data_IF_832373598742
#
_entry.id   IF_832373598742
#
_cell.length_a   1.000
_cell.length_b   1.000
_cell.length_c   1.000
_cell.angle_alpha   90.00
_cell.angle_beta   90.00
_cell.angle_gamma   90.00
#
_symmetry.space_group_name_H-M   'P 1'
#
loop_
_entity.id
_entity.type
_entity.pdbx_description
1 polymer ?
#
# COMPACT_ATOMS: atom_id res chain seq x y z
N UNK A 1 -20.49 4.70 5.76
CA UNK A 1 -18.91 4.68 5.43
C UNK A 1 -18.64 5.47 4.45
N UNK A 2 -17.32 6.39 4.83
CA UNK A 2 -16.82 7.60 3.99
C UNK A 2 -15.89 7.31 3.57
N UNK A 3 -15.44 7.56 2.16
CA UNK A 3 -14.04 7.50 2.18
C UNK A 3 -13.07 8.45 2.19
N UNK A 4 -12.29 9.15 1.92
CA UNK A 4 -11.45 10.18 1.93
C UNK A 4 -10.28 10.01 0.93
N UNK A 5 -9.90 10.62 -0.25
CA UNK A 5 -8.62 10.09 -1.76
C UNK A 5 -8.29 11.83 -1.33
N UNK A 6 -6.95 12.12 -2.35
CA UNK A 6 -6.29 12.58 -2.70
C UNK A 6 -5.97 12.47 -4.30
N UNK A 7 -6.81 12.98 -4.95
CA UNK A 7 -6.64 12.18 -6.30
C UNK A 7 -5.88 13.72 -7.25
N UNK A 8 -5.75 13.72 -8.41
CA UNK A 8 -5.11 14.50 -9.81
C UNK A 8 -6.34 14.92 -9.81
N UNK A 9 -6.48 16.54 -9.62
CA UNK A 9 -7.31 17.54 -10.05
C UNK A 9 -7.40 17.81 -11.50
N UNK A 10 -8.82 18.59 -11.70
CA UNK A 10 -9.16 19.06 -13.02
C UNK A 10 -8.95 20.24 -13.13
N UNK A 11 -7.77 20.69 -14.20
CA UNK A 11 -7.62 21.90 -15.04
C UNK A 11 -8.73 22.77 -15.60
N UNK A 12 -8.08 24.09 -16.21
CA UNK A 12 -9.12 24.98 -16.83
C UNK A 12 -9.59 24.13 -18.04
N UNK A 13 -8.29 23.55 -18.79
CA UNK A 13 -7.96 23.05 -20.08
C UNK A 13 -8.66 21.22 -20.26
N UNK A 14 -8.35 20.89 -19.16
CA UNK A 14 -8.85 19.00 -19.23
C UNK A 14 -9.53 18.69 -17.47
N UNK A 15 -10.38 17.77 -17.60
CA UNK A 15 -11.31 17.09 -16.73
C UNK A 15 -10.27 16.41 -16.06
N UNK A 16 -10.47 15.55 -14.66
CA UNK A 16 -9.50 15.24 -13.71
C UNK A 16 -9.37 14.14 -14.58
N UNK A 17 -8.41 13.80 -15.00
CA UNK A 17 -7.17 12.32 -15.69
C UNK A 17 -6.56 11.55 -14.71
N UNK A 18 -7.19 10.37 -14.30
CA UNK A 18 -6.57 9.53 -13.29
C UNK A 18 -5.40 8.85 -13.77
N UNK A 19 -4.74 8.50 -12.89
CA UNK A 19 -3.96 7.48 -13.04
C UNK A 19 -4.51 5.92 -13.09
N UNK A 20 -3.57 5.43 -14.06
CA UNK A 20 -3.81 3.26 -12.80
C UNK A 20 -3.50 3.35 -11.67
N UNK A 21 -2.92 3.71 -10.93
CA UNK A 21 -2.42 3.77 -9.57
C UNK A 21 -3.63 4.76 -8.57
N UNK A 22 -3.91 5.20 -9.44
CA UNK A 22 -5.20 6.13 -8.34
C UNK A 22 -6.32 5.16 -8.52
N UNK A 23 -6.60 5.15 -9.73
CA UNK A 23 -8.15 3.86 -9.83
C UNK A 23 -7.74 2.54 -8.84
N UNK A 24 -6.73 2.14 -9.18
CA UNK A 24 -6.47 1.30 -8.14
C UNK A 24 -6.67 1.33 -6.87
N UNK A 25 -6.20 2.24 -6.51
CA UNK A 25 -6.58 3.08 -4.75
C UNK A 25 -8.11 3.11 -4.79
N UNK A 26 -8.42 4.02 -5.50
CA UNK A 26 -10.03 3.64 -5.44
C UNK A 26 -10.98 2.97 -5.32
N UNK A 27 -10.36 1.57 -5.87
CA UNK A 27 -10.91 0.15 -5.99
C UNK A 27 -10.52 -0.47 -4.56
N UNK A 28 -9.31 -0.15 -4.19
CA UNK A 28 -8.78 -0.25 -3.09
C UNK A 28 -9.96 -0.07 -1.86
N UNK A 29 -10.00 1.46 -1.71
CA UNK A 29 -10.42 1.80 -0.59
C UNK A 29 -12.29 1.32 -1.17
N UNK A 30 -12.41 1.51 -2.08
CA UNK A 30 -13.89 1.18 -2.16
C UNK A 30 -14.28 -0.15 -1.81
N UNK A 31 -13.11 -1.03 -1.57
CA UNK A 31 -13.33 -2.33 -1.06
C UNK A 31 -13.56 -2.29 0.40
N UNK A 32 -13.16 -1.89 1.10
CA UNK A 32 -13.09 -1.33 2.40
C UNK A 32 -14.52 -0.81 2.54
N UNK A 33 -14.79 0.08 1.82
CA UNK A 33 -16.28 0.60 2.20
C UNK A 33 -17.51 -0.35 2.09
N UNK A 34 -17.87 -1.25 0.93
CA UNK A 34 -18.21 -2.51 0.84
C UNK A 34 -18.12 -3.83 1.77
N UNK A 35 -16.90 -3.62 2.31
CA UNK A 35 -16.70 -4.91 3.21
C UNK A 35 -17.68 -3.74 4.38
N UNK A 36 -17.53 -2.70 4.62
CA UNK A 36 -18.39 -1.88 5.96
C UNK A 36 -20.09 -2.26 5.42
N UNK A 37 -20.12 -1.79 4.28
CA UNK A 37 -21.72 -1.58 3.81
C UNK A 37 -22.40 -3.33 3.90
N UNK A 38 -21.62 -3.95 2.96
CA UNK A 38 -22.41 -5.73 3.00
C UNK A 38 -22.42 -6.58 4.59
N UNK A 39 -21.38 -5.65 5.50
CA UNK A 39 -21.72 -6.64 6.30
C UNK A 39 -22.68 -7.01 7.63
N UNK A 40 -22.67 -8.20 8.04
CA UNK A 40 -24.09 -8.86 8.33
C UNK A 40 -23.81 -9.57 9.68
N UNK A 41 -22.78 -8.89 10.28
CA UNK A 41 -22.63 -9.56 12.15
C UNK A 41 -23.41 -8.95 13.38
N UNK A 42 -23.77 -9.68 14.10
CA UNK A 42 -24.19 -9.81 14.88
C UNK A 42 -24.07 -8.69 15.95
N UNK A 43 -22.88 -8.91 15.75
CA UNK A 43 -21.68 -8.11 17.16
C UNK A 43 -21.15 -6.66 16.56
N UNK A 44 -21.54 -5.49 16.71
CA UNK A 44 -21.05 -4.27 16.21
C UNK A 44 -19.15 -4.36 16.42
N UNK A 45 -18.59 -4.43 16.93
CA UNK A 45 -17.30 -4.69 17.47
C UNK A 45 -16.88 -5.69 16.65
N UNK A 46 -17.19 -6.37 15.71
CA UNK A 46 -16.77 -7.10 14.56
C UNK A 46 -17.24 -7.06 13.40
N UNK A 47 -17.99 -6.27 12.93
CA UNK A 47 -18.42 -5.47 12.18
C UNK A 47 -17.19 -4.91 11.17
N UNK A 48 -17.95 -5.03 9.68
CA UNK A 48 -16.62 -4.56 8.43
C UNK A 48 -14.91 -4.70 8.68
N UNK A 49 -14.46 -3.41 8.78
CA UNK A 49 -13.02 -3.16 9.13
C UNK A 49 -12.96 -3.71 10.47
N UNK A 50 -13.52 -3.93 11.45
CA UNK A 50 -13.11 -4.46 12.44
C UNK A 50 -12.95 -5.90 12.97
N UNK A 51 -11.60 -6.21 12.08
CA UNK A 51 -11.46 -7.63 11.67
C UNK A 51 -10.03 -7.89 12.15
N UNK A 52 -9.58 -8.52 12.36
CA UNK A 52 -7.80 -9.28 12.31
C UNK A 52 -7.10 -8.45 10.95
N UNK A 53 -5.53 -7.92 11.75
CA UNK A 53 -5.08 -7.13 10.32
C UNK A 53 -4.88 -8.12 9.42
N UNK A 54 -4.12 -8.99 9.76
CA UNK A 54 -4.04 -10.30 8.17
C UNK A 54 -5.44 -10.59 7.33
N UNK A 55 -6.53 -10.15 7.62
CA UNK A 55 -7.45 -9.94 7.08
C UNK A 55 -8.03 -9.14 6.50
N UNK A 56 -7.92 -7.57 6.92
CA UNK A 56 -8.54 -6.49 7.13
C UNK A 56 -8.27 -6.06 5.39
N UNK A 57 -7.20 -6.08 4.80
CA UNK A 57 -6.80 -5.65 3.44
C UNK A 57 -7.70 -7.10 2.04
N UNK A 58 -7.99 -8.55 2.49
CA UNK A 58 -8.52 -8.88 1.80
C UNK A 58 -9.83 -8.55 0.71
N UNK A 59 -10.92 -7.78 1.64
CA UNK A 59 -11.94 -6.90 0.12
C UNK A 59 -11.45 -6.08 -0.29
N UNK A 60 -10.38 -5.11 0.05
CA UNK A 60 -9.75 -4.18 -0.91
C UNK A 60 -8.38 -4.78 -2.01
N UNK A 61 -7.81 -5.52 -1.66
CA UNK A 61 -6.95 -5.57 -2.72
C UNK A 61 -7.83 -6.86 -3.46
N UNK A 62 -9.13 -7.66 -2.97
CA UNK A 62 -9.80 -8.32 -4.23
C UNK A 62 -10.18 -7.24 -5.08
N UNK A 63 -10.93 -6.59 -4.56
CA UNK A 63 -11.39 -5.20 -5.17
C UNK A 63 -10.54 -4.38 -6.25
N UNK A 64 -9.42 -4.42 -6.09
CA UNK A 64 -8.05 -3.90 -7.28
C UNK A 64 -8.26 -4.98 -8.71
N UNK A 65 -8.14 -6.60 -8.37
CA UNK A 65 -8.01 -7.16 -9.61
C UNK A 65 -9.17 -6.74 -10.80
N UNK A 66 -9.86 -6.07 -10.10
CA UNK A 66 -11.30 -6.04 -11.40
C UNK A 66 -10.33 -4.37 -12.50
N UNK A 67 -9.46 -4.32 -12.32
CA UNK A 67 -9.07 -3.33 -13.20
C UNK A 67 -8.05 -4.53 -14.27
N UNK A 68 -7.88 -4.99 -13.91
CA UNK A 68 -7.53 -5.90 -15.23
C UNK A 68 -8.46 -6.81 -16.09
N UNK A 69 -9.94 -6.58 -15.56
CA UNK A 69 -10.65 -7.20 -16.84
C UNK A 69 -11.34 -5.93 -17.72
N UNK A 70 -11.15 -6.75 -18.85
CA UNK A 70 -11.94 -5.25 -19.61
C UNK A 70 -13.31 -5.22 -19.94
N UNK A 71 -14.42 -6.12 -19.39
CA UNK A 71 -15.40 -5.98 -19.47
C UNK A 71 -15.97 -4.83 -18.13
N UNK A 72 -15.04 -5.18 -17.36
CA UNK A 72 -15.33 -3.65 -16.30
C UNK A 72 -14.90 -1.98 -16.60
N UNK A 73 -13.30 -2.54 -17.20
CA UNK A 73 -12.83 -1.05 -17.78
C UNK A 73 -13.84 -0.38 -18.83
N UNK A 74 -14.03 -1.49 -19.61
CA UNK A 74 -15.42 -0.57 -20.64
C UNK A 74 -16.77 0.12 -20.24
N UNK A 75 -16.67 -0.22 -19.07
CA UNK A 75 -18.16 0.59 -18.24
C UNK A 75 -17.72 2.08 -18.15
N UNK A 76 -16.62 2.38 -17.72
CA UNK A 76 -15.94 3.50 -17.04
C UNK A 76 -14.64 4.43 -17.87
N UNK A 77 -13.86 3.41 -18.33
CA UNK A 77 -12.29 3.78 -18.67
C UNK A 77 -12.85 4.07 -20.23
N UNK A 78 -13.40 5.45 -20.56
CA UNK A 78 -13.45 5.77 -21.73
C UNK A 78 -12.38 7.08 -22.04
N UNK A 79 -11.72 7.69 -23.42
CA UNK A 79 -11.19 8.37 -23.34
C UNK A 79 -12.14 9.54 -23.69
N UNK A 80 -12.02 10.74 -22.59
CA UNK A 80 -12.16 12.27 -22.54
C UNK A 80 -13.32 13.17 -23.49
N UNK A 81 -12.49 13.11 -24.63
CA UNK A 81 -12.86 13.48 -26.06
C UNK A 81 -13.81 13.02 -26.76
N UNK A 82 -13.64 11.66 -26.77
CA UNK A 82 -14.08 10.98 -28.05
C UNK A 82 -14.78 10.12 -27.05
N UNK A 83 -14.72 9.69 -26.37
CA UNK A 83 -15.97 8.60 -25.46
C UNK A 83 -15.71 6.59 -26.02
N UNK A 84 -14.58 6.74 -26.51
CA UNK A 84 -13.64 5.30 -26.80
C UNK A 84 -13.40 4.73 -25.89
N UNK A 85 -13.57 3.61 -25.32
CA UNK A 85 -13.29 2.25 -24.77
C UNK A 85 -11.79 2.39 -24.80
N UNK A 86 -11.05 1.86 -23.59
CA UNK A 86 -9.61 1.63 -23.68
C UNK A 86 -9.33 0.48 -24.53
N UNK A 87 -8.57 0.49 -25.37
CA UNK A 87 -7.94 -0.67 -26.77
C UNK A 87 -7.79 -1.99 -25.41
N UNK A 88 -7.97 -3.18 -26.18
CA UNK A 88 -7.28 -4.65 -25.33
C UNK A 88 -5.47 -4.58 -25.42
N UNK A 89 -5.29 -3.91 -26.56
CA UNK A 89 -3.42 -3.59 -26.57
C UNK A 89 -2.90 -2.70 -25.47
N UNK A 90 -3.82 -1.97 -24.60
CA UNK A 90 -3.07 -1.42 -23.75
C UNK A 90 -3.32 -1.84 -22.71
N UNK A 91 -4.15 -2.94 -22.53
CA UNK A 91 -4.65 -3.49 -21.33
C UNK A 91 -4.02 -4.88 -21.08
N UNK A 92 -3.51 -5.37 -22.24
CA UNK A 92 -2.49 -6.17 -22.47
C UNK A 92 -1.18 -5.66 -21.88
N UNK A 93 -0.86 -4.69 -22.23
CA UNK A 93 0.09 -3.92 -21.86
C UNK A 93 0.78 -3.73 -20.68
N UNK A 94 -0.48 -3.19 -19.92
CA UNK A 94 -0.46 -3.21 -18.37
C UNK A 94 -0.48 -4.05 -17.58
N UNK A 95 -0.97 -5.23 -18.40
CA UNK A 95 -0.59 -6.76 -17.45
C UNK A 95 0.49 -6.86 -17.67
N UNK A 96 1.05 -6.66 -18.57
CA UNK A 96 2.26 -7.50 -19.02
C UNK A 96 3.57 -6.62 -18.13
N UNK A 97 3.15 -5.55 -18.05
CA UNK A 97 4.10 -4.28 -17.07
C UNK A 97 3.81 -4.50 -15.70
N UNK A 98 2.95 -5.60 -15.00
CA UNK A 98 2.82 -5.51 -14.06
C UNK A 98 3.85 -6.85 -13.24
N UNK A 99 4.39 -7.57 -14.23
CA UNK A 99 5.17 -8.32 -13.82
C UNK A 99 6.86 -7.74 -13.68
N UNK A 100 7.12 -6.76 -14.26
CA UNK A 100 7.97 -5.89 -14.56
C UNK A 100 8.66 -5.72 -12.90
N UNK A 101 10.05 -5.86 -12.68
CA UNK A 101 10.50 -5.84 -11.68
C UNK A 101 9.51 -6.62 -9.85
N UNK A 102 8.74 -7.03 -10.23
CA UNK A 102 7.75 -7.71 -8.91
C UNK A 102 8.58 -8.43 -7.76
N UNK A 103 9.77 -8.83 -8.37
CA UNK A 103 10.66 -9.48 -7.38
C UNK A 103 11.66 -8.39 -6.27
N UNK A 104 11.49 -6.94 -6.71
CA UNK A 104 12.00 -5.79 -6.04
C UNK A 104 10.93 -5.83 -5.52
N UNK A 105 9.92 -5.60 -5.76
CA UNK A 105 8.50 -4.71 -5.40
C UNK A 105 8.39 -5.94 -4.08
N UNK A 106 8.29 -7.30 -4.12
CA UNK A 106 8.56 -8.28 -2.84
C UNK A 106 9.30 -7.94 -2.11
N UNK A 107 10.35 -8.24 -2.30
CA UNK A 107 11.76 -7.74 -1.06
C UNK A 107 11.63 -6.57 -0.46
N UNK A 108 11.16 -5.02 -1.28
CA UNK A 108 11.11 -4.29 -0.24
C UNK A 108 9.99 -4.57 0.52
N UNK A 109 8.38 -5.22 0.15
CA UNK A 109 7.77 -5.32 1.02
C UNK A 109 8.60 -5.89 2.23
N UNK A 110 9.03 -6.90 2.12
CA UNK A 110 9.56 -7.69 3.23
C UNK A 110 10.30 -7.02 3.70
N UNK A 111 11.05 -5.91 3.65
CA UNK A 111 11.83 -4.83 4.46
C UNK A 111 11.17 -4.46 5.10
N UNK A 112 9.85 -4.25 5.31
CA UNK A 112 9.20 -3.20 6.05
C UNK A 112 8.90 -4.09 7.59
N UNK A 113 8.44 -5.28 6.99
CA UNK A 113 8.07 -6.79 8.10
C UNK A 113 9.59 -7.22 8.99
N UNK A 114 11.33 -6.89 8.81
CA UNK A 114 12.06 -7.30 9.07
C UNK A 114 12.15 -5.93 9.92
N UNK A 115 12.24 -4.71 9.24
CA UNK A 115 12.07 -3.25 10.36
C UNK A 115 10.97 -3.42 11.27
N UNK A 116 9.79 -3.66 11.30
CA UNK A 116 8.58 -4.27 12.24
C UNK A 116 9.19 -4.91 12.84
N UNK A 117 9.61 -6.15 12.75
CA UNK A 117 9.70 -7.43 13.95
C UNK A 117 11.11 -6.97 14.53
N UNK A 118 11.89 -6.47 13.62
CA UNK A 118 13.44 -6.03 14.39
C UNK A 118 13.41 -4.67 15.98
N UNK A 119 11.96 -4.23 15.60
CA UNK A 119 11.63 -2.99 16.81
C UNK A 119 10.94 -3.80 17.72
N UNK A 120 9.91 -4.62 17.17
CA UNK A 120 8.80 -5.05 18.20
C UNK A 120 9.06 -6.04 18.93
N UNK A 121 11.04 -7.22 18.38
CA UNK A 121 11.33 -8.00 19.37
C UNK A 121 12.01 -7.66 20.70
N UNK A 122 12.24 -6.19 20.42
CA UNK A 122 13.40 -6.13 21.77
C UNK A 122 13.00 -6.86 22.75
N UNK A 123 13.85 -7.09 23.64
CA UNK A 123 13.29 -7.71 25.12
C UNK A 123 14.26 -6.74 26.03
N UNK A 124 14.18 -5.87 25.77
CA UNK A 124 14.77 -4.61 26.50
C UNK A 124 15.02 -3.38 26.06
N UNK A 125 14.70 -2.20 26.53
CA UNK A 125 14.30 -0.81 26.09
C UNK A 125 15.61 -0.18 25.11
N UNK A 126 15.76 0.09 23.59
CA UNK A 126 16.58 0.52 23.01
C UNK A 126 17.96 1.63 23.68
N UNK A 127 18.96 1.33 23.60
CA UNK A 127 20.16 1.78 23.73
C UNK A 127 20.40 2.96 23.02
N UNK A 128 20.62 4.08 23.02
CA UNK A 128 21.61 5.15 22.46
C UNK A 128 22.99 5.07 22.95
N UNK A 129 24.09 4.71 21.81
CA UNK A 129 25.29 4.34 21.84
C UNK A 129 25.79 5.97 22.32
N UNK A 130 27.07 5.92 23.09
CA UNK A 130 27.44 7.28 23.18
C UNK A 130 27.81 8.33 22.60
N UNK A 131 28.30 7.42 21.60
CA UNK A 131 29.17 7.76 20.59
C UNK A 131 28.54 7.93 18.96
N UNK A 132 26.72 8.41 19.66
CA UNK A 132 25.97 8.43 18.38
C UNK A 132 24.87 9.47 18.82
N UNK A 133 24.45 10.33 17.93
CA UNK A 133 22.47 10.68 18.23
C UNK A 133 21.67 9.77 18.28
N UNK A 134 20.77 9.98 18.68
CA UNK A 134 19.72 8.92 18.77
C UNK A 134 19.05 8.52 17.39
N UNK A 135 19.18 9.70 16.59
CA UNK A 135 18.81 9.26 14.97
C UNK A 135 19.51 8.14 14.32
N UNK A 136 20.79 8.79 14.55
CA UNK A 136 21.80 8.20 13.98
C UNK A 136 21.87 6.70 14.48
N UNK A 137 21.75 6.35 15.46
CA UNK A 137 21.21 4.96 16.23
C UNK A 137 20.01 4.07 16.02
N UNK A 138 18.87 5.16 15.78
CA UNK A 138 18.04 4.61 15.17
C UNK A 138 17.79 4.13 13.33
N UNK A 139 19.16 4.91 12.91
CA UNK A 139 18.94 4.66 11.25
C UNK A 139 19.69 3.29 11.46
N UNK A 140 21.20 3.61 11.63
CA UNK A 140 21.73 1.99 11.93
C UNK A 140 21.02 0.57 12.21
N UNK A 141 20.10 1.15 13.25
CA UNK A 141 19.56 -0.49 13.62
C UNK A 141 18.93 -0.66 12.68
N UNK A 142 18.20 0.38 11.84
CA UNK A 142 16.68 -0.18 10.72
C UNK A 142 17.73 -0.18 9.45
N UNK A 143 18.46 0.20 9.25
CA UNK A 143 19.65 0.04 8.32
C UNK A 143 20.13 -1.76 8.35
N UNK A 144 20.20 -2.03 9.27
CA UNK A 144 21.00 -3.15 10.03
C UNK A 144 19.89 -4.67 9.80
N UNK A 145 19.00 -4.04 10.19
CA UNK A 145 17.09 -5.14 10.49
C UNK A 145 17.08 -4.94 8.96
N UNK A 146 17.05 -4.61 7.76
CA UNK A 146 16.31 -4.20 6.61
C UNK A 146 17.67 -5.11 5.76
N UNK A 147 19.11 -5.35 6.04
CA UNK A 147 20.31 -5.18 5.87
C UNK A 147 20.06 -7.02 4.45
N UNK A 148 19.65 -7.73 5.25
CA UNK A 148 19.66 -9.11 4.38
C UNK A 148 18.46 -8.95 3.34
N UNK A 149 17.51 -8.20 3.07
CA UNK A 149 17.04 -7.93 1.71
C UNK A 149 17.30 -6.62 1.06
N UNK A 150 18.17 -6.01 1.11
CA UNK A 150 18.91 -4.56 0.89
C UNK A 150 19.36 -5.19 -0.70
N UNK A 151 18.52 -5.05 -1.52
CA UNK A 151 18.63 -4.83 -3.26
C UNK A 151 19.93 -4.30 -3.98
N UNK A 152 19.19 -2.80 -3.42
CA UNK A 152 20.05 -1.71 -4.03
C UNK A 152 20.72 -0.74 -2.87
N UNK A 153 21.55 -0.57 -3.40
CA UNK A 153 22.12 0.49 -2.56
C UNK A 153 21.16 1.58 -1.95
N UNK A 154 21.28 1.95 -0.69
CA UNK A 154 20.79 2.79 0.19
C UNK A 154 21.13 4.38 -0.69
N UNK A 155 19.82 5.48 -0.88
CA UNK A 155 19.73 6.56 -1.48
C UNK A 155 20.47 7.33 -0.07
N UNK A 156 21.34 8.16 0.19
CA UNK A 156 21.18 9.21 1.15
C UNK A 156 20.61 10.41 1.32
N UNK A 157 20.12 10.07 2.74
CA UNK A 157 19.07 11.07 3.36
C UNK A 157 17.53 10.54 2.90
N UNK A 158 17.70 9.19 2.33
CA UNK A 158 16.47 8.38 2.65
C UNK A 158 16.31 7.75 3.79
N UNK A 159 15.07 7.56 4.40
CA UNK A 159 15.48 6.74 5.73
C UNK A 159 13.54 5.97 6.15
N UNK A 160 13.67 4.64 5.82
CA UNK A 160 12.49 4.42 6.39
C UNK A 160 11.93 4.45 7.56
N UNK A 161 12.63 4.66 8.57
CA UNK A 161 12.18 4.46 9.91
C UNK A 161 11.35 5.64 10.33
N UNK A 162 11.16 6.96 9.50
CA UNK A 162 10.93 8.09 9.49
C UNK A 162 9.60 8.20 8.45
N UNK A 163 9.38 7.87 7.47
CA UNK A 163 8.79 7.49 6.45
C UNK A 163 7.53 6.35 7.30
N UNK A 164 7.86 5.57 7.46
CA UNK A 164 6.30 4.17 7.21
C UNK A 164 6.19 4.08 8.73
N UNK A 165 5.39 4.64 8.57
CA UNK A 165 4.57 5.26 9.58
C UNK A 165 3.33 4.24 10.72
N UNK A 166 2.86 2.76 9.52
CA UNK A 166 2.38 1.91 9.72
C UNK A 166 2.98 1.13 10.51
N UNK A 167 3.93 0.90 11.34
CA UNK A 167 4.64 -0.04 11.85
C UNK A 167 4.80 0.65 13.33
N UNK A 168 4.03 1.59 13.63
CA UNK A 168 3.72 2.76 14.82
C UNK A 168 2.62 3.11 15.26
N UNK A 169 2.39 3.40 14.24
CA UNK A 169 0.64 3.92 14.16
C UNK A 169 -0.13 3.56 13.43
N UNK A 170 -1.46 3.02 13.53
CA UNK A 170 -2.40 2.38 12.59
C UNK A 170 -2.50 1.29 12.93
N UNK A 171 -1.97 0.16 13.82
CA UNK A 171 -2.63 -0.91 14.12
C UNK A 171 -2.09 -2.12 13.63
N UNK A 172 -0.55 -2.00 12.37
CA UNK A 172 0.18 -2.86 12.18
C UNK A 172 1.35 -3.17 12.93
N UNK A 173 1.71 -2.61 13.93
CA UNK A 173 3.03 -2.83 14.91
C UNK A 173 2.55 -4.50 15.30
N UNK A 174 4.23 -4.62 15.15
CA UNK A 174 4.19 -6.17 15.19
C UNK A 174 3.72 -7.04 14.20
N UNK A 175 3.16 -6.67 13.24
CA UNK A 175 1.81 -7.61 12.09
C UNK A 175 2.14 -6.92 10.96
N UNK A 176 2.78 -6.27 10.77
CA UNK A 176 3.00 -6.15 8.99
C UNK A 176 3.34 -7.07 8.13
N UNK A 177 3.74 -7.90 8.50
CA UNK A 177 4.31 -9.12 7.61
C UNK A 177 2.98 -9.68 7.51
N UNK A 178 1.69 -9.52 8.05
CA UNK A 178 0.81 -9.82 6.91
C UNK A 178 -0.05 -9.66 5.94
N UNK A 179 0.21 -7.89 5.78
CA UNK A 179 0.30 -7.18 5.06
C UNK A 179 0.55 -7.66 4.11
#
# INVERSE_FOLDING_TARGET
>A
VVNVMNFTRATDSKPALFSYDEVETFLHEFGHGLHGMLTQCQYAAQNGTNVPRDFVELPSQFNENFLSEKEFLDTFAKHYETGATIPQELIDKIQAAANYHVAYACVRQLSFGYLDMAWHTLTSPFEVPSNMTASEAVIKFGDKAMSCVQVLPLVAGTHMEYAFTHIFSGGYAAGYYSY
#
